data_IF_919923089601
#
_entry.id   IF_919923089601
#
_cell.length_a   1.000
_cell.length_b   1.000
_cell.length_c   1.000
_cell.angle_alpha   90.00
_cell.angle_beta   90.00
_cell.angle_gamma   90.00
#
_symmetry.space_group_name_H-M   'P 1'
#
loop_
_entity.id
_entity.type
_entity.pdbx_description
1 polymer ?
#
# COMPACT_ATOMS: atom_id res chain seq x y z
N UNK A 1 -39.34 30.77 15.70
CA UNK A 1 -39.52 29.18 15.42
C UNK A 1 -40.14 29.21 13.95
N UNK A 2 -38.93 28.31 13.13
CA UNK A 2 -38.52 27.59 12.40
C UNK A 2 -39.75 26.39 13.22
N UNK A 3 -40.82 25.77 12.31
CA UNK A 3 -41.08 24.93 13.09
C UNK A 3 -40.68 23.75 12.48
N UNK A 4 -40.66 22.54 13.66
CA UNK A 4 -39.46 21.23 13.55
C UNK A 4 -40.11 20.55 11.69
N UNK A 5 -41.58 21.06 11.46
CA UNK A 5 -42.01 20.11 10.30
C UNK A 5 -41.78 21.16 8.96
N UNK A 6 -41.18 22.38 8.89
CA UNK A 6 -40.90 23.34 8.16
C UNK A 6 -39.18 22.88 7.48
N UNK A 7 -38.69 22.42 8.40
CA UNK A 7 -37.21 22.00 8.82
C UNK A 7 -37.46 20.23 8.03
N UNK A 8 -38.14 19.82 8.55
CA UNK A 8 -38.09 18.31 7.94
C UNK A 8 -38.60 18.01 6.66
N UNK A 9 -39.51 19.12 6.32
CA UNK A 9 -40.34 18.73 5.02
C UNK A 9 -39.50 19.18 3.74
N UNK A 10 -39.14 20.90 3.89
CA UNK A 10 -38.52 21.33 2.96
C UNK A 10 -36.71 21.70 2.90
N UNK A 11 -36.48 21.66 4.17
CA UNK A 11 -34.67 21.58 3.92
C UNK A 11 -34.18 19.99 3.53
N UNK A 12 -34.54 19.27 4.51
CA UNK A 12 -34.27 17.53 4.38
C UNK A 12 -35.06 17.68 2.98
N UNK A 13 -35.81 17.60 2.55
CA UNK A 13 -36.00 17.61 0.98
C UNK A 13 -35.65 17.98 -0.24
N UNK A 14 -34.77 19.18 0.16
CA UNK A 14 -34.02 20.51 -0.90
C UNK A 14 -32.38 19.85 -0.60
N UNK A 15 -32.25 19.22 0.85
CA UNK A 15 -30.72 18.90 1.55
C UNK A 15 -30.77 17.80 0.50
N UNK A 16 -31.72 16.73 0.84
CA UNK A 16 -32.12 14.80 0.20
C UNK A 16 -31.76 15.01 -1.85
N UNK A 17 -32.36 16.29 -2.57
CA UNK A 17 -32.53 16.30 -3.77
C UNK A 17 -31.44 17.08 -4.35
N UNK A 18 -30.58 17.91 -3.32
CA UNK A 18 -28.97 18.38 -3.68
C UNK A 18 -27.51 17.04 -3.12
N UNK A 19 -27.98 16.57 -2.60
CA UNK A 19 -27.55 15.29 -2.64
C UNK A 19 -27.81 14.20 -3.77
N UNK A 20 -29.30 14.20 -3.94
CA UNK A 20 -29.12 13.26 -5.29
C UNK A 20 -28.58 13.38 -5.94
N UNK A 21 -28.43 14.98 -6.62
CA UNK A 21 -27.98 15.55 -7.77
C UNK A 21 -26.52 15.73 -7.91
N UNK A 22 -25.82 15.68 -6.57
CA UNK A 22 -24.24 15.67 -6.45
C UNK A 22 -24.15 13.88 -6.40
N UNK A 23 -24.40 13.52 -6.00
CA UNK A 23 -24.06 11.91 -6.30
C UNK A 23 -24.81 10.85 -7.33
N UNK A 24 -25.59 12.00 -8.17
CA UNK A 24 -25.78 11.30 -9.48
C UNK A 24 -24.80 11.62 -10.44
N UNK A 25 -24.24 13.17 -9.75
CA UNK A 25 -22.83 13.61 -10.82
C UNK A 25 -21.52 12.80 -10.68
N UNK A 26 -21.66 12.06 -9.44
CA UNK A 26 -20.53 10.84 -9.05
C UNK A 26 -20.49 9.98 -9.92
N UNK A 27 -21.61 9.36 -9.05
CA UNK A 27 -21.91 8.32 -9.85
C UNK A 27 -21.91 7.66 -11.55
N UNK A 28 -22.40 8.56 -12.02
CA UNK A 28 -22.13 9.01 -13.64
C UNK A 28 -20.67 9.08 -14.18
N UNK A 29 -19.75 10.23 -13.09
CA UNK A 29 -18.62 9.85 -13.47
C UNK A 29 -17.63 8.50 -12.97
N UNK A 30 -18.44 7.55 -11.86
CA UNK A 30 -18.02 5.96 -11.24
C UNK A 30 -18.02 5.17 -12.91
N UNK A 31 -19.44 5.53 -12.76
CA UNK A 31 -20.36 4.81 -14.32
C UNK A 31 -18.97 5.17 -15.57
N UNK A 32 -19.05 6.06 -15.72
CA UNK A 32 -18.15 6.26 -17.29
C UNK A 32 -16.41 5.86 -17.35
N UNK A 33 -16.01 5.98 -15.72
CA UNK A 33 -14.64 5.29 -15.18
C UNK A 33 -14.66 3.77 -15.73
N UNK A 34 -15.72 3.11 -15.04
CA UNK A 34 -15.50 1.78 -15.59
C UNK A 34 -16.15 0.77 -16.73
N UNK A 35 -16.95 1.67 -17.39
CA UNK A 35 -17.31 1.54 -18.87
C UNK A 35 -16.05 1.81 -20.00
N UNK A 36 -15.39 0.67 -19.41
CA UNK A 36 -14.21 0.93 -20.66
C UNK A 36 -14.25 0.66 -21.71
N UNK A 37 -15.37 -0.11 -22.18
CA UNK A 37 -16.01 -0.44 -23.70
C UNK A 37 -16.68 0.80 -24.19
N UNK A 38 -16.71 1.96 -23.33
CA UNK A 38 -18.02 3.10 -23.56
C UNK A 38 -19.16 2.51 -24.30
N UNK A 39 -19.75 1.94 -24.29
CA UNK A 39 -21.10 1.18 -24.44
C UNK A 39 -22.18 1.73 -23.57
N UNK A 40 -21.80 2.37 -23.00
CA UNK A 40 -23.33 2.61 -21.67
C UNK A 40 -23.39 1.86 -20.61
N UNK A 41 -22.96 0.48 -20.64
CA UNK A 41 -23.50 -0.71 -19.91
C UNK A 41 -22.09 -1.39 -18.73
N UNK A 42 -22.14 -1.52 -18.40
CA UNK A 42 -21.28 -2.62 -17.33
C UNK A 42 -20.92 -4.24 -17.53
N UNK A 43 -20.16 -4.76 -17.73
CA UNK A 43 -20.11 -6.29 -18.09
C UNK A 43 -19.93 -6.65 -16.59
N UNK A 44 -19.36 -8.17 -16.51
CA UNK A 44 -18.79 -9.16 -15.59
C UNK A 44 -17.24 -8.31 -15.44
N UNK A 45 -16.80 -8.30 -16.33
CA UNK A 45 -14.81 -7.90 -15.94
C UNK A 45 -14.85 -6.83 -15.15
N UNK A 46 -15.32 -5.78 -15.73
CA UNK A 46 -15.52 -4.14 -15.47
C UNK A 46 -15.94 -4.02 -14.26
N UNK A 47 -17.25 -4.66 -14.03
CA UNK A 47 -17.57 -4.96 -12.65
C UNK A 47 -16.94 -5.35 -11.30
N UNK A 48 -16.04 -6.38 -12.03
CA UNK A 48 -15.40 -7.04 -10.94
C UNK A 48 -14.01 -6.22 -10.84
N UNK A 49 -13.36 -5.87 -11.88
CA UNK A 49 -12.04 -4.54 -11.18
C UNK A 49 -12.36 -3.34 -10.67
N UNK A 50 -13.93 -2.69 -10.84
CA UNK A 50 -14.46 -2.19 -9.85
C UNK A 50 -14.49 -1.86 -8.66
N UNK A 51 -14.75 -3.61 -8.18
CA UNK A 51 -15.07 -4.08 -7.05
C UNK A 51 -14.01 -4.27 -6.31
N UNK A 52 -12.64 -4.51 -7.06
CA UNK A 52 -11.22 -4.65 -6.88
C UNK A 52 -10.42 -3.91 -6.47
N UNK A 53 -10.78 -2.12 -7.25
CA UNK A 53 -10.23 -1.12 -7.03
C UNK A 53 -10.94 -0.15 -5.86
N UNK A 54 -12.45 -0.66 -5.46
CA UNK A 54 -13.18 0.10 -4.27
C UNK A 54 -12.47 -0.54 -3.32
N UNK A 55 -13.04 -1.72 -3.16
CA UNK A 55 -12.91 -2.23 -1.63
C UNK A 55 -12.01 -3.12 -1.32
N UNK A 56 -10.95 -3.82 -2.27
CA UNK A 56 -9.41 -4.51 -1.92
C UNK A 56 -8.93 -3.70 -1.25
N UNK A 57 -8.62 -2.59 -0.92
CA UNK A 57 -7.86 -1.73 -0.02
C UNK A 57 -9.06 -1.72 1.69
N UNK A 58 -8.33 -2.11 2.59
CA UNK A 58 -8.24 -2.48 3.83
C UNK A 58 -9.35 -3.47 3.99
N UNK A 59 -9.17 -4.69 3.11
CA UNK A 59 -10.27 -5.73 3.27
C UNK A 59 -9.40 -7.04 2.99
N UNK A 60 -9.45 -7.98 4.32
CA UNK A 60 -8.63 -9.38 4.01
C UNK A 60 -9.10 -10.43 3.13
N UNK A 61 -8.22 -11.06 2.32
CA UNK A 61 -8.38 -11.63 0.96
C UNK A 61 -9.59 -12.52 1.02
N UNK A 62 -10.17 -13.27 2.29
CA UNK A 62 -11.14 -14.04 2.43
C UNK A 62 -12.61 -13.36 2.37
N UNK A 63 -12.37 -12.15 3.28
CA UNK A 63 -13.41 -10.91 3.18
C UNK A 63 -14.11 -10.33 2.14
N UNK A 64 -12.99 -10.18 1.36
CA UNK A 64 -12.79 -9.42 -0.22
C UNK A 64 -13.55 -10.63 -0.89
N UNK A 65 -13.13 -11.94 -1.04
CA UNK A 65 -13.52 -12.92 -1.40
C UNK A 65 -15.22 -13.38 -1.60
N UNK A 66 -15.51 -13.00 -0.17
CA UNK A 66 -17.01 -13.44 -0.06
C UNK A 66 -17.64 -11.88 -0.75
N UNK A 67 -17.19 -10.68 -0.52
CA UNK A 67 -17.70 -9.59 -1.27
C UNK A 67 -17.99 -9.92 -2.79
N UNK A 68 -17.01 -10.30 -3.03
CA UNK A 68 -16.67 -10.42 -4.75
C UNK A 68 -18.04 -11.49 -5.10
N UNK A 69 -18.41 -12.41 -4.68
CA UNK A 69 -19.02 -13.71 -4.94
C UNK A 69 -20.76 -13.37 -4.53
N UNK A 70 -20.65 -12.76 -3.28
CA UNK A 70 -21.60 -11.98 -3.35
C UNK A 70 -22.32 -10.85 -4.08
N UNK A 71 -21.57 -10.09 -5.07
CA UNK A 71 -21.83 -8.89 -5.69
C UNK A 71 -22.12 -9.44 -6.72
N UNK A 72 -21.70 -10.68 -7.31
CA UNK A 72 -21.46 -11.00 -8.65
C UNK A 72 -22.69 -11.87 -8.41
N UNK A 73 -23.50 -12.20 -7.49
CA UNK A 73 -24.37 -12.68 -8.07
C UNK A 73 -26.09 -11.59 -7.70
N UNK A 74 -25.30 -10.08 -6.90
CA UNK A 74 -26.30 -8.88 -6.97
C UNK A 74 -26.47 -8.66 -8.50
N UNK A 75 -25.07 -8.76 -9.50
CA UNK A 75 -24.65 -8.19 -10.91
C UNK A 75 -26.24 -8.92 -11.56
N UNK A 76 -25.77 -10.42 -11.21
CA UNK A 76 -26.69 -11.53 -11.84
C UNK A 76 -28.24 -11.24 -11.95
N UNK A 77 -29.03 -10.72 -10.81
CA UNK A 77 -30.08 -10.27 -10.43
C UNK A 77 -30.44 -8.72 -11.00
N UNK A 78 -29.85 -8.23 -10.96
CA UNK A 78 -29.92 -6.65 -11.40
C UNK A 78 -29.71 -6.04 -12.50
N UNK A 79 -29.02 -7.04 -13.64
CA UNK A 79 -29.05 -7.31 -14.70
C UNK A 79 -30.31 -7.37 -15.68
N UNK A 80 -30.83 -6.47 -16.75
CA UNK A 80 -31.89 -7.09 -17.80
C UNK A 80 -31.74 -8.10 -18.11
N UNK A 81 -32.94 -8.96 -18.24
CA UNK A 81 -33.22 -10.75 -18.76
C UNK A 81 -32.13 -10.75 -20.44
N UNK A 82 -32.90 -9.68 -20.81
CA UNK A 82 -32.47 -10.19 -22.35
C UNK A 82 -30.42 -9.28 -22.39
N UNK A 83 -30.13 -8.89 -21.45
CA UNK A 83 -28.85 -8.38 -21.63
C UNK A 83 -27.56 -8.30 -20.58
N UNK A 84 -26.74 -9.41 -21.07
CA UNK A 84 -25.66 -9.92 -20.18
C UNK A 84 -25.08 -9.17 -19.09
N UNK A 85 -25.48 -7.38 -19.25
CA UNK A 85 -24.71 -6.52 -18.55
C UNK A 85 -25.59 -5.30 -18.00
N UNK A 86 -24.99 -4.70 -16.81
CA UNK A 86 -25.75 -4.02 -16.47
C UNK A 86 -25.92 -2.27 -17.09
N UNK A 87 -26.92 -1.82 -17.14
CA UNK A 87 -27.25 -0.28 -17.12
C UNK A 87 -26.54 0.09 -15.89
N UNK A 88 -27.35 1.49 -15.94
CA UNK A 88 -27.11 2.63 -14.85
C UNK A 88 -27.81 2.92 -14.02
N UNK A 89 -29.06 1.83 -14.12
CA UNK A 89 -29.70 1.99 -12.64
C UNK A 89 -29.51 0.63 -12.75
N UNK A 90 -29.09 -0.69 -13.10
CA UNK A 90 -28.54 -1.68 -12.57
C UNK A 90 -27.49 -1.48 -11.68
N UNK A 91 -26.92 -0.79 -12.20
CA UNK A 91 -25.30 -0.27 -11.68
C UNK A 91 -25.35 0.67 -10.21
N UNK A 92 -26.54 1.28 -10.53
CA UNK A 92 -26.82 2.09 -8.69
C UNK A 92 -26.84 1.58 -7.87
N UNK A 93 -27.81 0.34 -7.92
CA UNK A 93 -28.53 -0.96 -7.30
C UNK A 93 -28.06 -1.60 -6.81
N UNK A 94 -26.87 -2.00 -7.47
CA UNK A 94 -25.60 -3.26 -7.28
C UNK A 94 -24.63 -2.17 -6.15
N UNK A 95 -23.81 -0.72 -6.51
CA UNK A 95 -23.15 -0.06 -5.77
C UNK A 95 -24.10 -0.13 -4.14
N UNK A 96 -25.05 0.64 -4.41
CA UNK A 96 -26.09 0.79 -2.69
C UNK A 96 -25.94 -0.45 -2.21
N UNK A 97 -26.25 -1.48 -2.99
CA UNK A 97 -25.81 -3.24 -1.99
C UNK A 97 -25.05 -3.92 -1.67
N UNK A 98 -23.89 -3.78 -2.60
CA UNK A 98 -22.77 -3.88 -2.33
C UNK A 98 -21.94 -2.96 -0.99
N UNK A 99 -22.22 -1.66 -1.15
CA UNK A 99 -22.02 -0.78 -0.15
C UNK A 99 -22.47 -1.79 1.44
N UNK A 100 -23.67 -1.59 1.48
CA UNK A 100 -24.00 -2.20 3.08
C UNK A 100 -23.72 -3.65 2.83
N UNK A 101 -23.77 -4.42 1.81
CA UNK A 101 -22.88 -5.80 1.94
C UNK A 101 -21.52 -5.47 2.61
N UNK A 102 -20.60 -4.86 2.16
CA UNK A 102 -19.29 -4.35 2.68
C UNK A 102 -19.24 -4.09 4.09
N UNK A 103 -20.27 -3.12 4.30
CA UNK A 103 -20.45 -2.80 5.89
C UNK A 103 -20.58 -3.54 6.91
N UNK A 104 -21.53 -4.68 6.19
CA UNK A 104 -21.87 -5.59 7.13
C UNK A 104 -20.67 -6.67 7.23
N UNK A 105 -19.67 -7.47 5.87
CA UNK A 105 -18.77 -8.39 5.79
C UNK A 105 -18.06 -7.73 6.69
N UNK A 106 -17.33 -6.09 7.17
CA UNK A 106 -16.42 -5.71 7.78
C UNK A 106 -16.84 -5.64 8.83
N UNK A 107 -17.74 -5.12 9.96
CA UNK A 107 -18.15 -5.30 11.05
C UNK A 107 -18.28 -6.60 11.32
N UNK A 108 -18.37 -7.86 10.84
CA UNK A 108 -18.67 -9.06 11.46
C UNK A 108 -17.46 -9.61 11.23
N UNK A 109 -16.56 -9.48 10.42
CA UNK A 109 -14.74 -9.56 10.06
C UNK A 109 -14.12 -8.47 11.61
N UNK A 110 -14.26 -7.67 11.81
CA UNK A 110 -13.77 -7.02 12.82
C UNK A 110 -14.02 -7.44 14.22
N UNK A 111 -15.57 -7.80 14.22
CA UNK A 111 -15.46 -8.38 15.56
C UNK A 111 -15.11 -9.59 15.88
N UNK A 112 -15.01 -10.55 14.75
CA UNK A 112 -14.19 -11.67 14.76
C UNK A 112 -12.86 -11.42 15.51
N UNK A 113 -11.96 -10.48 15.00
CA UNK A 113 -10.69 -10.29 15.16
C UNK A 113 -10.69 -10.03 16.44
N UNK A 114 -11.65 -8.77 16.66
CA UNK A 114 -11.91 -8.06 18.16
C UNK A 114 -11.63 -9.37 19.33
N UNK A 115 -12.69 -10.26 18.97
CA UNK A 115 -13.27 -11.39 20.08
C UNK A 115 -12.02 -11.99 20.28
N UNK A 116 -11.39 -13.10 19.00
CA UNK A 116 -10.47 -13.98 18.92
C UNK A 116 -9.19 -13.26 19.49
N UNK A 117 -9.08 -12.10 19.55
CA UNK A 117 -7.62 -11.51 19.88
C UNK A 117 -7.42 -10.67 21.60
N UNK A 118 -8.57 -10.99 21.62
CA UNK A 118 -9.28 -9.68 22.81
C UNK A 118 -8.74 -8.41 22.79
N UNK A 119 -8.79 -7.36 21.73
CA UNK A 119 -8.26 -6.56 21.86
C UNK A 119 -9.14 -5.18 22.10
N UNK A 120 -8.91 -4.12 23.19
CA UNK A 120 -9.45 -3.15 23.56
C UNK A 120 -9.81 -2.03 22.54
N UNK A 121 -10.88 -1.56 22.81
CA UNK A 121 -11.61 -0.47 22.09
C UNK A 121 -10.77 0.49 20.96
N UNK A 122 -9.67 0.87 22.35
CA UNK A 122 -8.70 2.10 21.92
C UNK A 122 -7.73 1.26 20.52
N UNK A 123 -7.39 0.20 20.95
CA UNK A 123 -6.72 -0.57 19.65
C UNK A 123 -7.39 -0.67 18.95
N UNK A 124 -8.50 -1.38 18.40
CA UNK A 124 -9.34 -1.02 17.17
C UNK A 124 -9.89 0.44 16.47
N UNK A 125 -10.44 1.43 17.44
CA UNK A 125 -9.94 2.61 17.41
C UNK A 125 -8.92 3.20 15.94
N UNK A 126 -7.64 2.75 17.16
CA UNK A 126 -6.15 3.52 15.90
C UNK A 126 -5.78 2.44 15.05
N UNK A 127 -6.38 1.37 14.55
CA UNK A 127 -6.61 0.59 13.53
C UNK A 127 -7.40 0.62 12.57
N UNK A 128 -8.70 1.13 12.87
CA UNK A 128 -9.75 0.97 12.32
C UNK A 128 -9.69 0.56 11.00
N UNK A 129 -9.33 1.65 10.36
CA UNK A 129 -9.05 0.73 8.34
C UNK A 129 -7.80 0.15 7.58
N UNK A 130 -7.18 -0.59 8.76
CA UNK A 130 -6.13 -1.46 8.49
C UNK A 130 -6.10 -2.84 9.54
N UNK A 131 -7.03 -2.91 10.33
CA UNK A 131 -7.06 -4.58 11.22
C UNK A 131 -7.38 -5.27 10.42
N UNK A 132 -7.69 -5.46 9.36
CA UNK A 132 -7.92 -6.90 8.35
C UNK A 132 -6.94 -6.87 7.60
N UNK A 133 -6.22 -6.01 7.32
CA UNK A 133 -5.20 -6.10 6.38
C UNK A 133 -3.71 -6.46 7.19
N UNK A 134 -3.88 -6.00 8.50
CA UNK A 134 -2.66 -6.19 9.47
C UNK A 134 -2.86 -7.88 10.35
N UNK A 135 -4.05 -8.16 10.32
CA UNK A 135 -4.56 -9.85 10.93
C UNK A 135 -3.90 -10.50 9.35
N UNK A 136 -4.19 -10.18 8.61
CA UNK A 136 -4.14 -10.94 7.54
C UNK A 136 -2.51 -10.99 7.03
N UNK A 137 -2.24 -9.92 7.31
CA UNK A 137 -0.09 -9.67 7.17
C UNK A 137 0.72 -10.72 8.16
N UNK A 138 -0.43 -10.50 9.44
CA UNK A 138 0.08 -11.35 10.67
C UNK A 138 -0.32 -13.03 10.72
N UNK A 139 -1.62 -13.30 9.94
CA UNK A 139 -0.79 -14.79 9.67
C UNK A 139 -0.50 -15.27 8.32
N UNK A 140 -0.65 -14.51 7.42
CA UNK A 140 0.99 -14.78 6.58
C UNK A 140 1.90 -14.85 6.94
N UNK A 141 2.32 -14.57 7.83
CA UNK A 141 3.75 -14.40 8.09
C UNK A 141 4.15 -15.17 9.69
N UNK A 142 2.99 -15.92 10.10
CA UNK A 142 3.52 -16.93 10.87
C UNK A 142 3.64 -18.34 10.21
N UNK A 143 5.02 -18.41 9.32
CA UNK A 143 5.31 -19.63 8.85
C UNK A 143 5.23 -20.71 9.30
N UNK A 144 5.29 -21.27 10.92
CA UNK A 144 5.48 -22.06 11.32
C UNK A 144 4.37 -22.63 12.00
N UNK A 145 3.29 -21.47 12.31
CA UNK A 145 1.70 -21.78 12.56
C UNK A 145 1.87 -22.29 13.77
N UNK A 146 2.53 -21.21 14.72
CA UNK A 146 2.01 -21.52 16.39
C UNK A 146 1.45 -20.22 17.03
N UNK A 147 0.94 -19.61 16.25
CA UNK A 147 0.04 -18.67 16.37
C UNK A 147 0.73 -16.62 16.88
N UNK A 148 1.80 -16.69 16.75
CA UNK A 148 2.50 -15.97 17.42
C UNK A 148 3.57 -15.82 16.12
N UNK A 149 4.20 -13.90 15.78
CA UNK A 149 5.63 -14.31 15.43
C UNK A 149 6.87 -14.26 15.83
N UNK A 150 7.66 -15.15 15.43
CA UNK A 150 9.31 -14.93 16.22
C UNK A 150 10.15 -13.52 15.45
N UNK A 151 11.03 -12.90 15.71
CA UNK A 151 11.94 -11.86 14.97
C UNK A 151 11.77 -11.75 13.64
N UNK A 152 11.77 -13.18 12.65
CA UNK A 152 12.18 -13.28 11.79
C UNK A 152 11.53 -12.96 10.92
N UNK A 153 9.99 -13.53 11.51
CA UNK A 153 8.44 -13.19 11.04
C UNK A 153 7.78 -11.77 11.07
N UNK A 154 8.45 -10.80 11.99
CA UNK A 154 7.91 -9.61 12.19
C UNK A 154 8.48 -8.73 11.79
N UNK A 155 9.38 -9.25 11.15
CA UNK A 155 10.67 -8.29 10.12
C UNK A 155 9.85 -8.62 8.91
N UNK A 156 9.47 -9.54 8.50
CA UNK A 156 8.87 -9.73 7.62
C UNK A 156 7.49 -9.54 7.09
N UNK A 157 6.84 -8.97 8.20
CA UNK A 157 5.21 -8.29 7.97
C UNK A 157 5.68 -6.96 8.43
N UNK A 158 6.63 -6.55 9.37
CA UNK A 158 6.87 -4.60 9.45
C UNK A 158 7.71 -4.50 7.74
N UNK A 159 8.27 -5.10 6.92
CA UNK A 159 8.49 -5.08 6.10
C UNK A 159 7.52 -4.88 4.79
N UNK A 160 6.27 -5.93 4.92
CA UNK A 160 5.32 -5.70 3.85
C UNK A 160 4.33 -4.78 4.19
N UNK A 161 4.13 -4.22 5.93
CA UNK A 161 3.98 -3.27 5.57
C UNK A 161 4.49 -1.57 5.47
N UNK A 162 5.61 -1.95 5.02
CA UNK A 162 6.17 -0.68 4.70
C UNK A 162 6.70 0.47 5.63
N UNK A 163 6.80 -0.31 7.21
CA UNK A 163 6.79 0.07 8.55
C UNK A 163 8.60 -0.10 8.44
N UNK A 164 9.24 -0.95 7.57
CA UNK A 164 10.44 -0.62 8.34
C UNK A 164 11.39 0.39 7.82
N UNK A 165 12.39 1.00 8.53
CA UNK A 165 13.24 1.84 8.28
C UNK A 165 14.45 1.37 7.57
N UNK A 166 14.31 2.73 6.57
CA UNK A 166 16.03 2.01 5.80
C UNK A 166 17.69 3.18 6.36
N UNK A 167 16.76 3.78 6.60
CA UNK A 167 18.27 4.75 7.81
C UNK A 167 18.78 3.86 8.90
N UNK A 168 20.02 3.62 9.02
CA UNK A 168 20.78 2.75 9.89
C UNK A 168 20.04 3.00 11.82
N UNK A 169 20.36 3.89 11.51
CA UNK A 169 19.64 4.81 13.22
C UNK A 169 18.41 4.40 13.91
N UNK A 170 17.52 4.71 12.35
CA UNK A 170 16.17 4.38 12.89
C UNK A 170 16.29 2.76 12.79
N UNK A 171 16.82 1.70 11.74
CA UNK A 171 16.43 0.57 12.20
C UNK A 171 17.26 -0.32 13.39
N UNK A 172 18.14 0.73 13.36
CA UNK A 172 18.53 0.15 14.97
C UNK A 172 17.79 0.28 16.31
N UNK A 173 16.78 1.39 16.09
CA UNK A 173 15.57 1.96 17.30
C UNK A 173 14.61 0.89 17.05
N UNK A 174 14.61 0.63 16.05
CA UNK A 174 13.34 -0.81 15.73
C UNK A 174 13.66 -2.31 15.46
N UNK A 175 15.00 -2.17 15.25
CA UNK A 175 15.29 -3.51 16.07
C UNK A 175 15.40 -3.86 17.81
N UNK A 176 15.57 -2.72 18.29
CA UNK A 176 15.65 -2.75 19.58
C UNK A 176 14.24 -2.72 20.48
N UNK A 177 13.26 -2.22 19.97
CA UNK A 177 11.83 -2.52 19.82
C UNK A 177 10.97 -3.82 19.76
N UNK A 178 11.29 -4.60 18.17
CA UNK A 178 11.15 -5.77 18.27
C UNK A 178 11.55 -6.93 18.96
N UNK A 179 13.04 -6.72 20.02
CA UNK A 179 13.39 -7.39 20.01
C UNK A 179 13.25 -7.51 21.90
N UNK A 180 12.57 -6.25 22.25
CA UNK A 180 11.78 -5.98 23.54
C UNK A 180 10.43 -6.74 23.44
N UNK A 181 9.51 -6.61 22.71
CA UNK A 181 8.33 -7.28 22.48
C UNK A 181 8.55 -8.66 22.14
N UNK A 182 9.15 -9.35 21.30
CA UNK A 182 9.44 -10.41 20.99
C UNK A 182 10.25 -11.53 22.48
N UNK A 183 11.07 -10.61 23.25
CA UNK A 183 11.49 -11.31 24.37
C UNK A 183 10.57 -11.61 25.35
N UNK A 184 9.32 -10.43 25.27
CA UNK A 184 7.86 -10.72 26.29
C UNK A 184 7.49 -11.41 25.73
N UNK A 185 7.45 -12.16 24.74
CA UNK A 185 6.23 -12.87 24.35
C UNK A 185 6.90 -14.48 24.40
N UNK A 186 7.90 -14.71 24.94
CA UNK A 186 8.25 -15.82 25.55
C UNK A 186 8.46 -17.18 23.82
N UNK A 187 8.07 -18.22 24.19
CA UNK A 187 8.07 -19.33 23.22
C UNK A 187 6.97 -19.57 22.11
N UNK A 188 5.98 -19.19 22.72
CA UNK A 188 4.99 -19.05 21.41
C UNK A 188 5.08 -17.61 20.35
N UNK A 189 5.80 -17.06 20.59
CA UNK A 189 6.48 -15.97 19.47
C UNK A 189 5.26 -14.54 20.14
N UNK A 190 4.93 -13.62 19.27
CA UNK A 190 4.46 -12.34 19.55
C UNK A 190 3.15 -12.57 18.62
N UNK A 191 2.17 -12.47 19.75
CA UNK A 191 0.27 -12.75 19.54
C UNK A 191 0.00 -10.96 18.76
N UNK A 192 -0.90 -11.33 18.08
CA UNK A 192 -1.65 -10.44 17.27
C UNK A 192 -1.88 -9.05 18.01
N UNK A 193 -2.36 -8.70 18.97
CA UNK A 193 -2.09 -7.56 19.94
C UNK A 193 -0.77 -7.32 20.50
N UNK A 194 0.07 -7.75 20.69
CA UNK A 194 1.69 -7.43 20.43
C UNK A 194 2.55 -7.33 19.28
N UNK A 195 1.79 -7.42 17.93
CA UNK A 195 2.01 -6.67 16.78
C UNK A 195 0.94 -5.33 16.96
N UNK A 196 -0.01 -5.06 17.08
CA UNK A 196 -0.54 -3.91 17.23
C UNK A 196 0.48 -2.50 17.94
N UNK A 197 0.64 -3.56 19.10
CA UNK A 197 1.36 -2.12 19.95
C UNK A 197 2.84 -2.56 19.07
N UNK A 198 3.82 -3.16 18.83
CA UNK A 198 4.93 -3.09 17.65
C UNK A 198 4.67 -2.13 17.06
N UNK A 199 3.38 -1.87 16.18
CA UNK A 199 3.49 -1.17 15.31
C UNK A 199 3.37 0.04 15.40
N UNK A 200 2.35 0.40 16.59
CA UNK A 200 2.33 1.53 17.28
C UNK A 200 3.75 2.33 17.52
N UNK A 201 4.14 1.18 18.46
CA UNK A 201 6.14 2.26 18.49
C UNK A 201 6.62 2.35 17.40
N UNK A 202 6.83 1.36 16.87
CA UNK A 202 7.42 1.87 15.38
C UNK A 202 6.74 3.28 14.74
N UNK A 203 5.75 3.29 14.57
CA UNK A 203 4.93 4.85 14.27
C UNK A 203 4.98 5.83 15.14
N UNK A 204 5.17 5.74 16.67
CA UNK A 204 6.44 6.91 17.11
C UNK A 204 7.52 7.30 17.01
N UNK A 205 8.40 6.07 17.01
CA UNK A 205 9.62 6.36 16.37
C UNK A 205 10.06 6.76 15.30
N UNK A 206 9.05 6.12 13.91
CA UNK A 206 9.47 6.81 12.98
C UNK A 206 9.16 8.45 13.15
N UNK A 207 7.76 8.71 13.52
CA UNK A 207 7.58 10.42 14.01
C UNK A 207 8.31 10.92 14.80
N UNK A 208 8.71 10.66 15.63
CA UNK A 208 9.57 11.28 16.45
C UNK A 208 10.92 11.78 15.41
N UNK A 209 11.63 10.68 14.98
CA UNK A 209 12.79 10.76 13.92
C UNK A 209 12.46 11.55 13.00
N UNK A 210 11.61 12.06 12.17
CA UNK A 210 11.23 12.97 11.06
C UNK A 210 10.32 14.46 11.55
N UNK A 211 10.48 14.67 12.89
CA UNK A 211 9.59 15.94 13.58
C UNK A 211 10.20 16.80 13.04
N UNK A 212 11.72 16.70 12.95
CA UNK A 212 12.31 18.37 12.65
C UNK A 212 12.11 18.89 10.97
N UNK A 213 13.20 17.20 10.31
CA UNK A 213 12.42 17.30 8.28
C UNK A 213 11.32 17.95 8.09
N UNK A 214 10.21 17.28 8.99
CA UNK A 214 8.84 17.49 8.17
C UNK A 214 8.64 18.51 9.25
N UNK A 215 9.15 19.30 10.17
CA UNK A 215 8.22 20.72 10.64
C UNK A 215 9.17 21.83 10.37
N UNK A 216 10.79 21.68 9.49
CA UNK A 216 10.99 22.58 8.55
C UNK A 216 10.35 22.67 7.23
N UNK A 217 10.17 21.80 7.08
CA UNK A 217 9.36 22.01 5.56
C UNK A 217 7.79 22.39 5.95
N UNK A 218 7.22 21.80 6.72
CA UNK A 218 5.77 22.54 6.64
C UNK A 218 6.01 24.11 7.37
N UNK A 219 7.12 24.44 8.15
CA UNK A 219 7.02 25.84 8.18
C UNK A 219 7.37 26.63 6.73
N UNK A 220 7.68 26.06 6.04
CA UNK A 220 7.85 26.82 4.34
C UNK A 220 6.63 27.32 3.42
N UNK A 221 5.38 26.70 4.39
CA UNK A 221 3.98 27.18 3.60
C UNK A 221 3.26 27.86 4.86
N UNK A 222 3.81 27.34 6.22
CA UNK A 222 3.11 28.21 7.23
C UNK A 222 3.74 29.47 7.72
N UNK A 223 3.46 30.25 6.61
CA UNK A 223 4.31 31.95 6.64
C UNK A 223 3.51 32.71 7.65
N UNK A 224 2.76 32.36 8.15
CA UNK A 224 1.73 33.44 9.21
C UNK A 224 2.03 32.93 10.56
N UNK A 225 2.62 31.56 10.81
CA UNK A 225 2.78 30.77 12.00
C UNK A 225 1.98 30.39 12.74
N UNK A 226 0.37 29.78 11.99
CA UNK A 226 -0.80 29.63 12.36
C UNK A 226 -1.40 28.55 12.80
N UNK A 227 -0.23 27.56 12.98
CA UNK A 227 0.58 25.88 12.79
C UNK A 227 -0.76 25.28 12.17
N UNK A 228 -1.12 25.64 10.66
CA UNK A 228 -2.26 24.69 9.85
C UNK A 228 -1.86 25.22 8.29
N UNK A 229 -1.98 24.51 7.42
CA UNK A 229 -1.73 24.22 6.12
C UNK A 229 -2.83 24.19 4.99
N UNK A 230 -3.20 24.57 4.31
CA UNK A 230 -4.21 23.84 3.07
C UNK A 230 -3.51 22.97 2.47
N UNK A 231 -4.63 22.12 2.09
CA UNK A 231 -4.57 20.76 1.38
C UNK A 231 -3.97 20.92 -0.07
N UNK A 232 -3.99 21.60 -0.69
CA UNK A 232 -2.92 22.64 -2.05
C UNK A 232 -1.52 22.31 -1.61
N UNK A 233 -0.97 23.05 -0.43
CA UNK A 233 0.54 23.20 -0.01
C UNK A 233 0.78 21.52 0.67
N UNK A 234 -0.14 20.77 1.27
CA UNK A 234 0.26 19.86 1.72
C UNK A 234 1.04 19.14 0.57
N UNK A 235 -0.27 18.76 -0.69
CA UNK A 235 0.88 18.17 -1.69
C UNK A 235 1.66 18.58 -2.39
N UNK A 236 1.90 19.64 -2.27
CA UNK A 236 3.16 20.52 -2.62
C UNK A 236 4.47 20.09 -1.97
N UNK A 237 4.05 19.74 -0.29
CA UNK A 237 5.24 19.39 0.71
C UNK A 237 5.20 17.72 0.22
N UNK A 238 4.35 17.05 -0.32
CA UNK A 238 4.47 15.55 -0.45
C UNK A 238 5.51 15.49 -1.51
N UNK A 239 4.92 16.37 -2.64
CA UNK A 239 6.14 16.40 -4.08
C UNK A 239 7.42 16.60 -3.20
N UNK A 240 7.85 17.59 -2.58
CA UNK A 240 9.17 17.67 -1.80
C UNK A 240 9.88 16.69 -1.27
N UNK A 241 8.91 16.14 -0.63
CA UNK A 241 9.59 14.93 0.49
C UNK A 241 9.43 13.59 -0.42
N UNK A 242 9.00 13.98 -1.52
CA UNK A 242 9.40 12.27 -2.76
C UNK A 242 8.32 11.33 -2.54
N UNK A 243 6.77 11.71 -2.11
CA UNK A 243 5.85 11.27 -1.54
C UNK A 243 4.71 11.46 -2.75
N UNK A 244 5.10 12.15 -3.97
CA UNK A 244 4.18 12.02 -5.39
C UNK A 244 3.87 10.66 -5.57
N UNK A 245 2.47 10.40 -5.93
CA UNK A 245 2.10 9.14 -6.19
C UNK A 245 2.33 9.08 -7.55
N UNK A 246 2.69 7.95 -7.95
CA UNK A 246 3.75 7.16 -9.79
C UNK A 246 2.06 6.49 -10.46
N UNK A 247 1.35 6.17 -9.70
CA UNK A 247 0.66 5.66 -10.14
C UNK A 247 -1.00 5.75 -10.15
N UNK A 248 -1.81 5.90 -10.40
CA UNK A 248 -3.75 6.18 -10.46
C UNK A 248 -3.75 5.14 -8.89
N UNK A 249 -3.65 4.49 -8.86
CA UNK A 249 -3.65 3.37 -7.23
C UNK A 249 -3.53 3.87 -6.31
N UNK A 250 -1.85 4.60 -6.39
CA UNK A 250 -1.55 5.67 -5.41
C UNK A 250 -1.96 6.67 -5.15
N UNK A 251 -2.28 7.87 -5.96
CA UNK A 251 -2.92 8.58 -5.85
C UNK A 251 -4.60 8.24 -5.69
N UNK A 252 -5.59 6.78 -5.83
CA UNK A 252 -6.93 6.73 -5.32
C UNK A 252 -6.34 6.52 -3.76
N UNK A 253 -5.34 5.78 -3.64
CA UNK A 253 -5.12 5.18 -2.09
C UNK A 253 -4.45 6.57 -0.95
N UNK A 254 -4.26 7.65 -1.81
CA UNK A 254 -3.61 8.81 -0.86
C UNK A 254 -4.81 9.66 -0.84
N UNK A 255 -5.68 9.71 -1.96
CA UNK A 255 -6.84 10.49 -1.76
C UNK A 255 -7.43 10.03 -0.84
N UNK A 256 -7.92 8.58 -0.22
CA UNK A 256 -9.05 7.92 0.63
C UNK A 256 -8.30 8.27 1.83
N UNK A 257 -6.64 8.51 2.14
CA UNK A 257 -6.35 9.16 3.26
C UNK A 257 -6.63 10.65 3.54
N UNK A 258 -6.92 11.25 2.33
CA UNK A 258 -7.13 12.76 2.64
C UNK A 258 -8.86 12.84 3.32
N UNK A 259 -9.46 12.15 2.75
CA UNK A 259 -11.11 11.87 2.84
C UNK A 259 -11.26 11.34 4.71
N UNK A 260 -10.13 10.88 5.33
CA UNK A 260 -10.24 10.60 6.68
C UNK A 260 -9.30 11.63 7.49
N UNK A 261 -8.78 12.20 6.92
CA UNK A 261 -7.57 13.36 7.80
C UNK A 261 -8.56 14.40 8.64
N UNK A 262 -8.74 14.18 9.94
CA UNK A 262 -9.44 15.24 10.55
C UNK A 262 -8.99 16.88 10.08
N UNK A 263 -9.33 17.52 10.05
CA UNK A 263 -9.16 18.87 9.87
C UNK A 263 -9.69 19.49 11.03
N UNK A 264 -8.76 20.76 11.19
CA UNK A 264 -9.54 21.82 11.89
C UNK A 264 -10.81 22.23 11.91
N UNK A 265 -11.60 23.08 12.62
CA UNK A 265 -12.60 24.22 12.68
C UNK A 265 -12.93 24.95 11.41
N UNK A 266 -11.59 25.33 10.79
CA UNK A 266 -10.97 26.27 9.63
C UNK A 266 -10.76 25.33 8.55
N UNK A 267 -11.25 23.73 8.77
CA UNK A 267 -10.93 23.42 7.48
C UNK A 267 -9.30 23.33 6.98
N UNK A 268 -7.97 23.45 7.88
CA UNK A 268 -7.16 23.38 7.31
C UNK A 268 -6.68 22.33 7.99
N UNK A 269 -5.21 22.09 7.60
CA UNK A 269 -4.42 20.82 8.24
C UNK A 269 -3.24 21.52 9.20
N UNK A 270 -3.70 20.66 10.30
CA UNK A 270 -3.00 21.19 11.18
C UNK A 270 -1.32 19.96 11.25
N UNK A 271 -0.38 20.73 11.98
CA UNK A 271 0.69 19.76 11.46
C UNK A 271 0.71 18.66 12.22
N UNK A 272 -0.05 18.46 13.48
CA UNK A 272 -0.43 16.43 13.70
C UNK A 272 -0.69 16.41 12.58
N UNK A 273 -1.91 16.21 12.22
CA UNK A 273 -2.56 15.43 10.83
C UNK A 273 -1.51 15.81 9.56
N UNK A 274 -1.31 16.18 9.69
CA UNK A 274 -0.11 16.00 8.72
C UNK A 274 1.47 15.73 8.22
N UNK A 275 1.42 15.62 9.69
CA UNK A 275 2.51 14.38 10.53
C UNK A 275 1.69 13.41 9.87
N UNK A 276 0.71 12.70 10.51
CA UNK A 276 0.20 11.15 10.34
C UNK A 276 -0.21 11.05 8.91
N UNK A 277 -0.62 12.28 8.27
CA UNK A 277 -0.42 12.05 6.75
C UNK A 277 0.77 11.50 6.00
N UNK A 278 1.91 12.36 6.27
CA UNK A 278 3.57 11.62 6.06
C UNK A 278 3.72 10.62 6.01
N UNK A 279 3.47 10.06 7.32
CA UNK A 279 3.72 8.84 7.81
C UNK A 279 2.65 7.88 6.83
N UNK A 280 1.44 7.79 7.14
CA UNK A 280 0.58 7.12 6.53
C UNK A 280 0.69 6.48 4.57
N UNK A 281 1.22 7.67 4.29
CA UNK A 281 1.63 8.08 2.70
C UNK A 281 3.07 7.30 2.46
N UNK A 282 3.68 7.32 3.11
CA UNK A 282 5.48 6.44 3.07
C UNK A 282 4.85 5.09 3.10
N UNK A 283 4.25 4.74 4.12
CA UNK A 283 3.78 3.40 4.24
C UNK A 283 3.12 3.05 3.50
N UNK A 284 1.95 3.48 2.52
CA UNK A 284 1.43 3.14 1.66
C UNK A 284 1.99 2.75 0.42
N UNK A 285 3.08 3.98 0.15
CA UNK A 285 3.59 3.57 -1.52
C UNK A 285 4.59 2.50 -0.72
N UNK A 286 5.48 2.42 -0.02
CA UNK A 286 6.34 2.02 0.43
C UNK A 286 5.81 0.51 0.60
N UNK A 287 4.54 -0.10 0.87
CA UNK A 287 3.70 -1.60 0.77
C UNK A 287 3.58 -1.57 -0.64
N UNK A 288 2.88 -0.49 -1.33
CA UNK A 288 3.11 -0.97 -2.75
C UNK A 288 3.98 -1.02 -3.81
N UNK A 289 4.98 -0.26 -3.49
CA UNK A 289 6.45 -0.73 -3.99
C UNK A 289 6.49 -2.24 -3.13
N UNK A 290 6.52 -2.46 -2.61
CA UNK A 290 7.58 -4.28 -2.16
C UNK A 290 6.13 -5.00 -2.78
N UNK A 291 5.21 -4.92 -2.79
CA UNK A 291 4.10 -5.16 -3.61
C UNK A 291 4.07 -5.67 -5.42
N UNK A 292 4.91 -4.64 -5.69
CA UNK A 292 5.34 -4.60 -6.93
C UNK A 292 6.54 -5.67 -6.97
N UNK A 293 7.87 -5.14 -6.39
CA UNK A 293 8.76 -5.70 -5.94
C UNK A 293 8.64 -7.32 -6.28
N UNK A 294 7.32 -7.79 -5.22
CA UNK A 294 7.30 -9.21 -5.20
C UNK A 294 6.51 -10.25 -6.40
N UNK A 295 6.03 -8.88 -7.02
CA UNK A 295 5.02 -9.56 -7.81
C UNK A 295 6.22 -10.04 -9.15
N UNK A 296 6.80 -9.01 -9.36
CA UNK A 296 7.76 -8.50 -10.73
C UNK A 296 9.39 -9.85 -10.23
N UNK A 297 9.22 -9.82 -9.03
CA UNK A 297 10.04 -11.64 -8.42
C UNK A 297 9.72 -12.29 -9.27
N UNK A 298 8.05 -12.91 -8.98
CA UNK A 298 7.22 -14.10 -9.45
C UNK A 298 7.60 -13.89 -10.72
N UNK A 299 7.34 -13.15 -11.36
CA UNK A 299 8.00 -12.86 -13.11
C UNK A 299 8.60 -13.56 -13.68
N UNK A 300 9.58 -12.81 -13.03
CA UNK A 300 11.34 -13.30 -13.07
C UNK A 300 11.64 -14.28 -12.91
N UNK A 301 10.49 -15.24 -12.40
CA UNK A 301 11.11 -16.74 -11.56
C UNK A 301 11.83 -17.12 -10.46
N UNK A 302 11.83 -15.89 -9.62
CA UNK A 302 12.26 -16.27 -8.26
C UNK A 302 11.50 -16.49 -7.18
N UNK A 303 11.61 -17.79 -6.64
CA UNK A 303 11.15 -18.20 -5.15
C UNK A 303 11.19 -16.93 -4.06
N UNK A 304 10.07 -17.10 -2.95
CA UNK A 304 10.22 -16.54 -2.40
C UNK A 304 11.57 -16.37 -1.52
N UNK A 305 12.16 -17.26 -1.13
CA UNK A 305 13.55 -17.42 -0.76
C UNK A 305 14.38 -16.87 -0.98
N UNK A 306 14.85 -17.00 -2.72
CA UNK A 306 15.77 -16.18 -3.36
C UNK A 306 15.23 -14.64 -3.48
N UNK A 307 14.19 -14.25 -3.10
CA UNK A 307 13.43 -12.81 -3.01
C UNK A 307 14.31 -12.44 -1.63
N UNK A 308 14.05 -13.13 -0.55
CA UNK A 308 14.94 -12.31 0.67
C UNK A 308 16.01 -12.71 0.60
N UNK A 309 16.87 -13.30 -0.05
CA UNK A 309 18.12 -13.51 -0.21
C UNK A 309 18.67 -12.55 -1.04
N UNK A 310 17.92 -11.96 -2.02
CA UNK A 310 18.10 -10.90 -2.97
C UNK A 310 18.10 -9.44 -2.55
N UNK A 311 17.11 -9.39 -1.57
CA UNK A 311 16.78 -8.12 -0.67
C UNK A 311 17.98 -7.86 0.80
N UNK A 312 18.26 -8.95 1.32
CA UNK A 312 19.55 -9.07 2.07
C UNK A 312 20.81 -8.31 1.65
N UNK A 313 20.90 -8.76 0.19
CA UNK A 313 22.43 -8.31 -0.73
C UNK A 313 21.92 -7.17 -1.22
N UNK A 314 20.25 -6.76 -1.07
CA UNK A 314 20.60 -5.39 -1.75
C UNK A 314 20.63 -4.35 -0.92
N UNK A 315 20.37 -4.70 0.84
CA UNK A 315 20.39 -4.25 1.93
C UNK A 315 21.71 -3.89 2.33
N UNK A 316 22.61 -4.68 1.59
CA UNK A 316 24.09 -4.96 2.22
C UNK A 316 24.80 -4.31 1.41
N UNK A 317 24.13 -3.81 0.00
CA UNK A 317 24.82 -3.14 -1.12
C UNK A 317 24.95 -1.90 -0.95
N UNK A 318 23.23 -1.12 -0.68
CA UNK A 318 22.85 0.13 -0.10
C UNK A 318 23.74 0.67 0.84
N UNK A 319 24.92 0.86 0.53
CA UNK A 319 25.60 1.37 2.13
C UNK A 319 25.44 2.79 2.61
N UNK A 320 25.23 3.21 1.57
CA UNK A 320 24.65 5.09 2.20
C UNK A 320 23.25 4.98 2.57
N UNK A 321 22.56 3.79 1.95
CA UNK A 321 20.88 4.02 2.94
C UNK A 321 20.04 4.91 1.75
N UNK A 322 20.44 5.33 1.23
CA UNK A 322 19.20 5.89 -0.37
C UNK A 322 18.34 4.85 -0.83
N UNK A 323 18.60 3.74 -0.55
CA UNK A 323 17.22 2.75 -1.11
C UNK A 323 17.76 2.29 -2.56
N UNK A 324 18.32 2.81 -3.42
CA UNK A 324 18.87 2.97 -4.80
C UNK A 324 20.59 1.97 -4.56
N UNK A 325 20.97 1.46 -5.47
CA UNK A 325 22.18 0.68 -6.12
C UNK A 325 23.14 1.51 -7.12
N UNK A 326 23.94 2.69 -6.48
CA UNK A 326 24.98 3.01 -7.44
C UNK A 326 25.43 1.77 -8.39
N UNK A 327 26.50 2.67 -9.30
CA UNK A 327 27.43 1.58 -10.32
C UNK A 327 28.33 0.83 -9.10
N UNK A 328 29.03 1.72 -8.49
CA UNK A 328 29.89 1.26 -7.52
C UNK A 328 29.95 0.26 -6.44
N UNK A 329 28.56 0.66 -5.81
CA UNK A 329 27.72 -0.23 -5.49
C UNK A 329 27.60 -1.89 -5.89
N UNK A 330 27.16 -2.32 -6.89
CA UNK A 330 26.84 -3.09 -8.26
C UNK A 330 27.90 -3.48 -7.99
N UNK A 331 29.05 -3.17 -8.37
CA UNK A 331 30.71 -3.72 -8.54
C UNK A 331 31.07 -4.53 -7.38
N UNK A 332 31.01 -3.78 -6.04
CA UNK A 332 31.05 -4.49 -4.99
C UNK A 332 30.38 -5.70 -4.39
N UNK A 333 28.81 -6.11 -5.24
CA UNK A 333 28.10 -6.72 -5.28
C UNK A 333 28.88 -8.30 -6.20
N UNK A 334 29.11 -7.74 -7.27
CA UNK A 334 30.20 -9.04 -8.34
C UNK A 334 30.98 -9.27 -7.56
N UNK A 335 32.11 -8.37 -6.90
CA UNK A 335 33.16 -8.83 -6.11
C UNK A 335 32.28 -9.54 -5.53
N UNK A 336 31.70 -9.29 -4.26
CA UNK A 336 31.02 -10.53 -3.02
C UNK A 336 30.80 -11.58 -3.51
N UNK A 337 29.41 -11.72 -4.15
CA UNK A 337 29.12 -12.64 -4.86
C UNK A 337 30.08 -13.71 -5.71
N UNK A 338 31.28 -13.30 -6.14
CA UNK A 338 32.73 -14.21 -6.99
C UNK A 338 33.46 -14.88 -5.53
N UNK A 339 33.22 -14.37 -4.37
CA UNK A 339 33.38 -14.87 -3.20
C UNK A 339 32.81 -16.18 -2.39
N UNK A 340 31.47 -15.96 -2.41
CA UNK A 340 30.78 -16.72 -1.93
C UNK A 340 30.02 -17.85 -2.51
N UNK A 341 30.83 -18.61 -3.08
CA UNK A 341 30.29 -19.44 -4.11
C UNK A 341 28.85 -20.01 -4.57
N UNK A 342 28.27 -18.51 -5.12
CA UNK A 342 27.14 -18.83 -6.19
C UNK A 342 28.48 -19.24 -7.70
N UNK A 343 28.25 -21.12 -7.51
CA UNK A 343 28.67 -22.34 -7.96
C UNK A 343 28.30 -22.38 -9.28
N UNK A 344 27.74 -21.37 -10.30
CA UNK A 344 27.79 -21.06 -11.67
C UNK A 344 28.17 -20.10 -12.42
N UNK A 345 29.20 -18.94 -11.65
CA UNK A 345 29.72 -17.78 -12.38
C UNK A 345 31.08 -18.37 -12.93
N UNK A 346 30.92 -19.08 -13.85
CA UNK A 346 31.81 -19.63 -14.40
C UNK A 346 33.12 -18.85 -15.45
N UNK A 347 32.19 -17.51 -15.61
CA UNK A 347 33.39 -15.92 -16.12
C UNK A 347 33.47 -14.80 -15.47
N UNK A 348 33.31 -14.66 -14.15
CA UNK A 348 33.37 -13.66 -13.54
C UNK A 348 33.81 -11.88 -13.90
N UNK A 349 34.83 -12.77 -14.63
CA UNK A 349 35.56 -11.05 -15.28
C UNK A 349 34.73 -10.80 -16.56
N UNK A 350 34.28 -11.25 -17.42
CA UNK A 350 33.28 -11.17 -18.07
C UNK A 350 32.32 -10.00 -17.46
N UNK A 351 31.44 -10.51 -16.50
CA UNK A 351 30.57 -10.03 -15.81
C UNK A 351 30.61 -8.71 -15.34
N UNK A 352 32.05 -8.32 -14.97
CA UNK A 352 32.58 -7.37 -14.54
C UNK A 352 32.96 -6.15 -15.70
N UNK A 353 33.46 -6.19 -16.94
CA UNK A 353 33.45 -5.31 -17.82
C UNK A 353 32.00 -5.03 -18.63
N UNK A 354 31.41 -6.06 -18.77
CA UNK A 354 29.90 -6.17 -19.51
C UNK A 354 28.66 -5.01 -18.05
N UNK A 355 29.32 -4.79 -17.05
CA UNK A 355 28.29 -4.63 -16.03
C UNK A 355 28.02 -2.87 -16.33
N UNK A 356 28.65 -2.19 -16.52
CA UNK A 356 28.02 -0.63 -16.96
C UNK A 356 27.41 -0.90 -18.15
N UNK A 357 27.53 -1.78 -19.15
CA UNK A 357 26.32 -1.91 -20.63
C UNK A 357 25.36 -1.98 -19.88
N UNK A 358 25.38 -3.71 -18.73
CA UNK A 358 24.34 -3.52 -18.18
C UNK A 358 23.49 -2.92 -17.41
N UNK A 359 23.88 -2.34 -16.69
CA UNK A 359 23.93 -1.17 -15.83
C UNK A 359 22.62 -0.09 -16.45
N UNK A 360 23.30 0.57 -17.27
CA UNK A 360 22.67 1.81 -18.39
C UNK A 360 21.63 0.96 -19.30
N UNK A 361 21.78 -0.49 -19.70
CA UNK A 361 20.34 -0.97 -20.52
C UNK A 361 19.38 -1.54 -19.46
N UNK A 362 19.52 -1.00 -18.33
CA UNK A 362 18.29 -1.55 -17.14
C UNK A 362 18.24 -0.04 -16.03
N UNK A 363 19.19 0.93 -16.35
CA UNK A 363 18.48 1.72 -15.42
C UNK A 363 17.61 2.59 -16.71
N UNK A 364 16.85 2.88 -16.53
CA UNK A 364 15.40 3.15 -17.66
C UNK A 364 14.73 4.60 -17.55
N UNK A 365 14.79 5.11 -16.72
CA UNK A 365 14.98 6.29 -15.97
C UNK A 365 16.17 7.64 -15.92
N UNK A 366 17.04 6.66 -16.33
CA UNK A 366 18.89 7.17 -16.35
C UNK A 366 19.01 8.23 -15.11
N UNK A 367 18.80 8.00 -13.98
CA UNK A 367 19.14 8.54 -13.03
C UNK A 367 20.72 7.97 -12.01
N UNK A 368 21.43 7.05 -12.46
CA UNK A 368 22.57 6.53 -12.41
C UNK A 368 22.54 5.59 -11.13
N UNK A 369 21.50 5.16 -10.83
CA UNK A 369 21.37 4.35 -9.80
C UNK A 369 20.46 3.23 -9.86
N UNK A 370 20.47 2.21 -9.05
CA UNK A 370 19.34 1.28 -9.64
C UNK A 370 18.50 0.97 -8.43
N UNK A 371 16.92 1.25 -8.62
CA UNK A 371 15.95 0.50 -7.66
C UNK A 371 16.08 -1.30 -7.36
N UNK A 372 15.46 -1.31 -6.19
CA UNK A 372 15.24 -2.94 -6.24
C UNK A 372 14.28 -3.89 -6.91
N UNK A 373 13.55 -3.09 -7.96
CA UNK A 373 13.20 -3.83 -9.17
C UNK A 373 14.15 -4.13 -10.45
N UNK A 374 14.68 -2.79 -10.95
CA UNK A 374 15.78 -2.69 -11.36
C UNK A 374 16.73 -3.85 -11.36
N UNK A 375 17.06 -3.60 -9.93
CA UNK A 375 18.02 -4.66 -9.49
C UNK A 375 17.72 -6.05 -9.77
N UNK A 376 16.37 -6.21 -9.46
CA UNK A 376 15.79 -7.72 -9.71
C UNK A 376 16.82 -8.34 -11.11
N UNK A 377 15.93 -6.93 -12.19
CA UNK A 377 16.59 -7.43 -13.62
C UNK A 377 17.34 -7.61 -13.71
N UNK A 378 18.73 -6.65 -13.35
CA UNK A 378 19.89 -6.51 -13.82
C UNK A 378 20.72 -8.27 -13.36
N UNK A 379 20.05 -8.69 -12.13
CA UNK A 379 20.45 -10.34 -11.37
C UNK A 379 19.64 -11.32 -12.90
N UNK A 380 18.89 -10.97 -12.90
CA UNK A 380 17.85 -11.84 -14.31
C UNK A 380 18.73 -11.93 -15.34
N UNK A 381 18.55 -10.79 -15.81
CA UNK A 381 19.85 -10.17 -16.90
C UNK A 381 21.06 -11.02 -17.19
N UNK A 382 21.88 -10.76 -16.08
CA UNK A 382 22.97 -11.49 -15.71
C UNK A 382 23.42 -13.01 -15.63
N UNK A 383 21.73 -13.67 -15.27
CA UNK A 383 21.78 -15.46 -15.26
C UNK A 383 21.82 -15.67 -16.91
N UNK A 384 20.47 -14.88 -17.06
CA UNK A 384 19.65 -15.48 -18.32
C UNK A 384 19.67 -13.97 -19.48
N UNK A 385 20.59 -13.76 -20.18
CA UNK A 385 20.46 -12.79 -21.10
C UNK A 385 19.53 -12.66 -22.06
N UNK A 386 19.04 -13.71 -22.32
CA UNK A 386 18.30 -13.67 -23.37
C UNK A 386 17.04 -13.33 -23.13
N UNK A 387 16.68 -13.21 -21.83
CA UNK A 387 15.15 -12.54 -20.99
C UNK A 387 14.99 -11.16 -21.54
N UNK A 388 13.93 -11.27 -21.60
CA UNK A 388 12.87 -9.43 -21.75
C UNK A 388 13.03 -8.89 -20.73
N UNK A 389 14.00 -8.55 -20.32
CA UNK A 389 13.74 -7.59 -19.06
C UNK A 389 12.93 -6.51 -19.16
N UNK A 390 12.46 -5.90 -20.04
CA UNK A 390 12.37 -4.77 -20.85
C UNK A 390 10.69 -4.62 -20.33
N UNK A 391 9.94 -5.92 -20.90
CA UNK A 391 8.60 -6.16 -21.05
C UNK A 391 8.28 -6.59 -19.40
N UNK A 392 9.47 -7.03 -19.04
CA UNK A 392 8.71 -7.53 -17.53
C UNK A 392 8.66 -6.64 -16.70
N UNK A 393 9.58 -5.37 -16.73
CA UNK A 393 9.96 -4.11 -15.76
C UNK A 393 8.77 -2.92 -16.38
N UNK A 394 8.15 -3.36 -17.33
CA UNK A 394 6.78 -2.39 -18.24
C UNK A 394 5.67 -2.89 -17.65
N UNK A 395 5.65 -4.50 -17.61
CA UNK A 395 4.40 -4.81 -17.35
C UNK A 395 4.09 -4.80 -15.61
N UNK A 396 5.34 -4.55 -14.40
CA UNK A 396 5.95 -4.64 -13.59
C UNK A 396 5.22 -3.03 -13.01
N UNK A 397 5.22 -2.09 -14.07
CA UNK A 397 4.69 -0.49 -14.01
C UNK A 397 3.48 -0.58 -14.09
N UNK A 398 2.86 -1.50 -15.11
CA UNK A 398 1.47 -1.14 -15.85
C UNK A 398 0.66 -0.58 -14.43
N UNK A 399 -0.69 -0.08 -14.80
CA UNK A 399 -1.73 -0.08 -13.71
C UNK A 399 -2.51 -1.22 -14.11
N UNK A 400 -3.11 -2.39 -13.45
CA UNK A 400 -3.66 -3.03 -12.99
C UNK A 400 -2.56 -4.38 -13.19
N UNK A 401 -1.31 -4.25 -13.00
CA UNK A 401 -0.94 -5.91 -12.15
C UNK A 401 -1.84 -6.71 -11.09
N UNK A 402 -2.09 -7.32 -11.46
CA UNK A 402 -2.55 -8.77 -10.81
C UNK A 402 -2.51 -9.46 -11.14
N UNK A 403 -1.64 -10.13 -11.25
CA UNK A 403 -1.73 -11.67 -11.72
C UNK A 403 -3.23 -12.31 -11.17
#
# INVERSE_FOLDING_TARGET
>A
DLSLYAFAVDLVARARDALRRVRQGDLMKQFCIFDESGNGLIGEEECTHFLERQYRDGMDSTTFGELREQSMVLFNELRPADIEQLDLKGFQALLTRTEALHERLCAKREQEIVERHCLAPTDVEAFADELMVLHESFQRNDHNGNGGLDEAEVLGSLLESGLMPRKGRQKQRVGRLIQQVVAAAGRQGMGFRGFLKLIHGVRQECQNDMYDDIYESFRKFDQDDHGEITLAEACKLFCELGLAPRTQKEQDAIKKLFDKVDLSPSGLLQFRAFQELVQRITEKLRAAQKRRENELGRHLGFSPREMADLRAAFFSLDTDGTGELSLDECRKMLVAAMKTSLGAVRDGRRITNDLATYFHFIDQDQKGTLDFMEYLCLVKHIDDPSFNIRAALKDAEAPGFTG
#
